data_IF_669609394398
#
_entry.id   IF_669609394398
#
_cell.length_a   1.000
_cell.length_b   1.000
_cell.length_c   1.000
_cell.angle_alpha   90.00
_cell.angle_beta   90.00
_cell.angle_gamma   90.00
#
_symmetry.space_group_name_H-M   'P 1'
#
loop_
_entity.id
_entity.type
_entity.pdbx_description
1 polymer ?
#
# COMPACT_ATOMS: atom_id res chain seq x y z
N UNK A 1 29.99 -42.93 -32.19
CA UNK A 1 29.78 -44.76 -31.93
C UNK A 1 28.74 -44.53 -30.56
N UNK A 2 28.03 -45.03 -30.62
CA UNK A 2 26.62 -45.53 -29.52
C UNK A 2 27.00 -45.27 -28.43
N UNK A 3 25.69 -44.84 -27.68
CA UNK A 3 24.64 -45.63 -26.74
C UNK A 3 23.58 -44.41 -27.08
N UNK A 4 22.36 -45.22 -27.27
CA UNK A 4 20.72 -44.92 -26.49
C UNK A 4 21.07 -45.34 -25.19
N UNK A 5 20.05 -44.70 -24.45
CA UNK A 5 18.79 -45.95 -23.46
C UNK A 5 18.25 -44.61 -23.03
N UNK A 6 16.80 -44.61 -23.54
CA UNK A 6 15.71 -44.02 -22.46
C UNK A 6 15.63 -44.53 -20.78
N UNK A 7 15.09 -43.48 -20.28
CA UNK A 7 13.83 -44.03 -19.50
C UNK A 7 12.86 -42.79 -18.95
N UNK A 8 11.54 -43.44 -19.65
CA UNK A 8 10.19 -42.55 -19.71
C UNK A 8 10.11 -43.19 -17.97
N UNK A 9 8.75 -42.82 -17.74
CA UNK A 9 7.90 -43.02 -16.78
C UNK A 9 8.03 -42.63 -15.06
N UNK A 10 7.40 -41.52 -15.26
CA UNK A 10 5.87 -41.55 -14.18
C UNK A 10 5.62 -40.20 -13.98
N UNK A 11 4.29 -39.68 -14.35
CA UNK A 11 3.29 -38.87 -14.38
C UNK A 11 2.78 -39.40 -13.18
N UNK A 12 2.30 -38.09 -12.51
CA UNK A 12 1.17 -38.94 -11.27
C UNK A 12 0.74 -37.46 -10.83
N UNK A 13 -0.64 -37.39 -11.48
CA UNK A 13 -1.12 -36.43 -11.38
C UNK A 13 -2.33 -36.71 -10.17
N UNK A 14 -2.25 -36.09 -9.05
CA UNK A 14 -3.02 -36.27 -7.82
C UNK A 14 -4.48 -34.96 -7.32
N UNK A 15 -4.92 -34.67 -8.45
CA UNK A 15 -6.07 -33.90 -8.15
C UNK A 15 -7.69 -35.12 -8.38
N UNK A 16 -8.15 -35.07 -7.22
CA UNK A 16 -9.43 -34.90 -6.48
C UNK A 16 -10.41 -35.06 -5.29
N UNK A 17 -11.05 -33.91 -4.97
CA UNK A 17 -11.89 -33.63 -4.40
C UNK A 17 -11.84 -34.59 -2.74
N UNK A 18 -12.67 -33.34 -2.05
CA UNK A 18 -13.72 -33.12 -1.21
C UNK A 18 -14.19 -31.50 -0.63
N UNK A 19 -14.96 -31.62 -1.18
CA UNK A 19 -16.15 -30.47 -0.67
C UNK A 19 -17.92 -31.31 -0.49
N UNK A 20 -18.29 -31.51 0.67
CA UNK A 20 -19.67 -31.45 1.22
C UNK A 20 -19.69 -31.38 2.52
N UNK A 21 -20.27 -30.37 3.00
CA UNK A 21 -21.13 -30.91 4.14
C UNK A 21 -21.61 -31.46 5.45
N UNK A 22 -21.54 -30.85 6.30
CA UNK A 22 -22.37 -31.28 7.17
C UNK A 22 -22.86 -30.00 8.19
N UNK A 23 -24.04 -29.68 7.66
CA UNK A 23 -24.66 -28.83 8.74
C UNK A 23 -25.79 -29.82 10.06
N UNK A 24 -25.63 -30.42 11.37
CA UNK A 24 -26.98 -30.98 11.90
C UNK A 24 -26.19 -30.35 13.49
N UNK A 25 -27.86 -30.04 13.30
CA UNK A 25 -28.06 -29.54 15.28
C UNK A 25 -28.52 -30.42 15.64
N UNK A 26 -27.73 -31.03 17.32
CA UNK A 26 -28.55 -31.77 18.59
C UNK A 26 -28.59 -30.77 19.14
N UNK A 27 -30.13 -30.76 19.54
CA UNK A 27 -30.82 -29.96 20.91
C UNK A 27 -31.37 -31.69 22.09
N UNK A 28 -30.83 -31.41 22.93
CA UNK A 28 -31.15 -32.26 24.09
C UNK A 28 -31.41 -31.53 25.24
N UNK A 29 -32.63 -31.06 25.92
CA UNK A 29 -33.22 -31.88 27.10
C UNK A 29 -32.19 -31.65 28.54
N UNK A 30 -32.71 -31.05 29.56
CA UNK A 30 -34.00 -30.55 30.25
C UNK A 30 -34.13 -30.59 31.74
N UNK A 31 -33.81 -29.62 32.25
CA UNK A 31 -34.41 -29.47 33.78
C UNK A 31 -34.77 -27.86 34.65
N UNK A 32 -35.46 -28.06 35.65
CA UNK A 32 -35.80 -27.11 35.76
C UNK A 32 -35.94 -26.65 37.60
N UNK A 33 -35.48 -25.07 38.03
CA UNK A 33 -35.84 -24.86 39.00
C UNK A 33 -35.56 -23.18 39.49
N UNK A 34 -36.46 -22.52 39.84
CA UNK A 34 -37.26 -20.95 39.73
C UNK A 34 -36.43 -20.09 40.50
N UNK A 35 -37.59 -19.10 39.95
CA UNK A 35 -37.07 -17.20 39.71
C UNK A 35 -36.37 -16.87 41.28
N UNK A 36 -35.03 -16.34 41.04
CA UNK A 36 -34.44 -15.37 42.22
C UNK A 36 -34.04 -13.84 41.30
N UNK A 37 -34.55 -13.20 41.91
CA UNK A 37 -34.48 -11.59 41.76
C UNK A 37 -33.09 -10.82 41.98
N UNK A 38 -32.59 -11.36 40.39
CA UNK A 38 -31.23 -10.61 40.55
C UNK A 38 -30.83 -8.80 39.95
N UNK A 39 -30.70 -8.10 41.18
CA UNK A 39 -30.03 -6.72 40.76
C UNK A 39 -29.99 -6.30 39.46
N UNK A 40 -30.46 -5.16 39.09
CA UNK A 40 -29.61 -4.58 37.80
C UNK A 40 -28.24 -4.59 37.87
N UNK A 41 -27.49 -4.98 37.04
CA UNK A 41 -26.54 -4.85 36.98
C UNK A 41 -26.10 -4.05 35.53
N UNK A 42 -26.13 -3.06 35.16
CA UNK A 42 -25.51 -2.16 33.81
C UNK A 42 -24.93 -2.69 32.83
N UNK A 43 -25.52 -3.55 31.76
CA UNK A 43 -24.83 -3.86 30.57
C UNK A 43 -24.14 -2.27 30.16
N UNK A 44 -22.53 -2.60 30.27
CA UNK A 44 -21.51 -2.48 29.40
C UNK A 44 -22.01 -3.31 28.07
N UNK A 45 -22.33 -2.70 27.74
CA UNK A 45 -22.26 -3.56 26.47
C UNK A 45 -20.73 -3.36 25.96
N UNK A 46 -20.32 -3.88 24.56
CA UNK A 46 -18.82 -3.66 24.27
C UNK A 46 -19.04 -2.69 23.10
N UNK A 47 -18.76 -1.47 23.21
CA UNK A 47 -18.44 -0.14 21.80
C UNK A 47 -18.80 -1.30 20.59
N UNK A 48 -19.19 -1.46 19.78
CA UNK A 48 -18.91 -2.10 18.46
C UNK A 48 -18.21 -0.81 18.16
N UNK A 49 -17.29 -0.84 17.75
CA UNK A 49 -16.57 0.08 16.99
C UNK A 49 -17.44 0.67 15.89
N UNK A 50 -18.25 1.50 15.69
CA UNK A 50 -18.42 1.90 14.27
C UNK A 50 -16.99 1.96 13.09
N UNK A 51 -17.70 1.03 12.09
CA UNK A 51 -16.59 1.03 11.37
C UNK A 51 -16.92 1.98 10.27
N UNK A 52 -16.03 3.06 10.91
CA UNK A 52 -16.39 4.87 10.00
C UNK A 52 -16.40 3.78 8.28
N UNK A 53 -16.73 4.73 7.54
CA UNK A 53 -16.75 3.91 6.15
C UNK A 53 -15.49 5.28 5.59
N UNK A 54 -13.91 4.85 5.97
CA UNK A 54 -13.40 5.83 5.24
C UNK A 54 -13.53 5.54 3.60
N UNK A 55 -13.81 7.01 2.47
CA UNK A 55 -13.77 6.62 1.31
C UNK A 55 -12.97 8.01 0.64
N UNK A 56 -11.94 7.70 0.00
CA UNK A 56 -11.32 8.82 -1.45
C UNK A 56 -11.29 8.00 -2.34
N UNK A 57 -11.47 8.95 -3.74
CA UNK A 57 -10.61 8.43 -4.90
C UNK A 57 -9.19 7.94 -5.08
N UNK A 58 -9.04 7.06 -5.89
CA UNK A 58 -7.62 6.94 -5.80
C UNK A 58 -6.76 8.21 -6.37
N UNK A 59 -7.46 9.32 -7.36
CA UNK A 59 -6.92 10.43 -7.93
C UNK A 59 -7.07 11.03 -6.91
N UNK A 60 -7.99 11.45 -6.02
CA UNK A 60 -7.85 12.29 -4.50
C UNK A 60 -6.57 11.98 -3.71
N UNK A 61 -6.07 10.99 -3.76
CA UNK A 61 -5.13 10.17 -3.20
C UNK A 61 -3.66 10.58 -3.49
N UNK A 62 -3.62 10.59 -4.72
CA UNK A 62 -2.79 10.56 -5.78
C UNK A 62 -2.45 12.20 -5.79
N UNK A 63 -3.15 12.89 -5.49
CA UNK A 63 -3.34 14.57 -5.85
C UNK A 63 -2.56 14.79 -3.76
N UNK A 64 -3.18 14.25 -3.10
CA UNK A 64 -2.67 14.37 -1.90
C UNK A 64 -1.13 14.38 -1.31
N UNK A 65 -0.95 13.31 -2.41
CA UNK A 65 0.56 12.50 -2.50
C UNK A 65 1.75 13.63 -3.10
N UNK A 66 1.11 14.06 -4.24
CA UNK A 66 1.54 14.91 -5.10
C UNK A 66 1.93 16.58 -4.12
N UNK A 67 0.39 16.93 -3.28
CA UNK A 67 0.83 18.09 -2.52
C UNK A 67 1.43 18.19 -0.95
N UNK A 68 1.69 16.69 -0.92
CA UNK A 68 3.17 16.54 0.40
C UNK A 68 4.23 16.36 0.09
N UNK A 69 4.18 16.11 -0.80
CA UNK A 69 5.59 16.25 -1.73
C UNK A 69 6.41 17.11 -1.76
N UNK A 70 5.32 18.47 -2.48
CA UNK A 70 5.56 20.02 -2.93
C UNK A 70 5.72 20.76 -1.78
N UNK A 71 4.60 20.36 -0.91
CA UNK A 71 4.85 21.24 0.63
C UNK A 71 6.31 20.64 1.07
N UNK A 72 6.38 19.42 1.13
CA UNK A 72 7.99 18.51 1.87
C UNK A 72 9.25 19.10 1.31
N UNK A 73 9.37 19.16 0.18
CA UNK A 73 10.19 19.83 -1.25
C UNK A 73 10.67 21.31 -1.50
N UNK A 74 10.05 21.84 -0.18
CA UNK A 74 9.81 22.99 -0.43
C UNK A 74 11.08 24.10 -1.62
N UNK A 75 12.52 23.20 -1.42
CA UNK A 75 13.40 23.95 -1.94
C UNK A 75 13.44 23.65 -3.67
N UNK A 76 12.74 23.17 -3.66
CA UNK A 76 12.15 22.61 -5.40
C UNK A 76 11.14 23.72 -6.06
N UNK A 77 11.72 24.70 -6.76
CA UNK A 77 10.85 25.83 -7.50
C UNK A 77 9.80 25.03 -8.20
N UNK A 78 10.08 24.46 -9.07
CA UNK A 78 9.49 24.02 -10.78
C UNK A 78 8.92 22.73 -10.52
N UNK A 79 8.87 21.69 -9.30
CA UNK A 79 8.31 21.33 -9.43
C UNK A 79 6.73 21.00 -8.49
N UNK A 80 5.83 20.56 -8.95
CA UNK A 80 4.72 20.44 -9.19
C UNK A 80 4.15 18.89 -8.74
N UNK A 81 2.82 19.39 -8.01
CA UNK A 81 2.24 18.00 -7.33
C UNK A 81 1.74 17.16 -8.29
N UNK A 82 1.61 18.05 -9.66
CA UNK A 82 0.94 16.93 -10.31
C UNK A 82 1.94 15.89 -11.57
N UNK A 83 3.38 16.44 -10.84
CA UNK A 83 4.60 15.75 -11.59
C UNK A 83 4.95 13.94 -10.86
N UNK A 84 4.53 14.36 -9.50
CA UNK A 84 4.25 13.01 -8.81
C UNK A 84 3.14 12.21 -9.15
N UNK A 85 1.86 12.41 -9.87
CA UNK A 85 0.45 11.72 -10.25
C UNK A 85 1.62 11.41 -11.15
N UNK A 86 1.94 12.22 -12.34
CA UNK A 86 2.35 11.53 -13.59
C UNK A 86 3.43 10.48 -13.61
N UNK A 87 4.45 10.67 -13.02
CA UNK A 87 5.20 9.67 -12.96
C UNK A 87 5.34 8.22 -12.25
N UNK A 88 3.94 8.32 -11.06
CA UNK A 88 3.64 6.62 -10.65
C UNK A 88 2.20 6.37 -12.02
N UNK A 89 1.41 7.17 -12.58
CA UNK A 89 0.67 6.83 -13.76
C UNK A 89 1.29 6.37 -14.76
N UNK A 90 2.38 7.16 -15.29
CA UNK A 90 2.85 6.52 -16.01
C UNK A 90 4.02 5.03 -16.05
N UNK A 91 4.50 4.87 -15.08
CA UNK A 91 4.75 3.52 -14.71
C UNK A 91 3.90 2.35 -14.47
N UNK A 92 2.71 2.90 -14.06
CA UNK A 92 1.13 1.75 -14.35
C UNK A 92 1.06 1.36 -15.32
N UNK A 93 0.57 2.30 -16.10
CA UNK A 93 0.38 2.70 -17.39
C UNK A 93 1.37 1.76 -18.51
N UNK A 94 2.57 1.84 -18.06
CA UNK A 94 3.83 0.88 -18.94
C UNK A 94 3.91 -0.37 -18.23
N UNK A 95 3.29 -0.47 -17.21
CA UNK A 95 3.44 -2.18 -17.22
C UNK A 95 2.49 -2.73 -17.99
N UNK A 96 1.12 -2.47 -17.87
CA UNK A 96 0.06 -2.72 -18.78
C UNK A 96 0.44 -2.83 -20.16
N UNK A 97 0.91 -1.66 -20.44
CA UNK A 97 0.80 -1.94 -22.14
C UNK A 97 1.64 -2.80 -22.45
N UNK A 98 2.60 -3.17 -21.28
CA UNK A 98 3.79 -3.98 -21.82
C UNK A 98 3.29 -5.46 -21.49
N UNK A 99 2.56 -5.96 -20.78
CA UNK A 99 1.73 -7.36 -20.39
C UNK A 99 2.35 -7.87 -19.18
N UNK A 100 3.00 -6.69 -18.19
CA UNK A 100 3.89 -7.07 -17.26
C UNK A 100 2.34 -7.50 -16.15
N UNK A 101 1.54 -7.19 -16.31
CA UNK A 101 0.37 -6.95 -14.91
C UNK A 101 -0.73 -6.73 -16.15
N UNK A 102 -2.32 -7.02 -15.73
CA UNK A 102 -3.21 -7.52 -16.11
C UNK A 102 -4.44 -6.39 -15.32
N UNK A 103 -4.22 -6.66 -14.05
CA UNK A 103 -4.88 -5.28 -13.52
C UNK A 103 -4.13 -3.81 -12.94
N UNK A 104 -4.38 -2.65 -13.06
CA UNK A 104 -3.62 -1.64 -12.55
C UNK A 104 -2.99 -1.95 -11.25
N UNK A 105 -1.81 -1.63 -10.73
CA UNK A 105 -2.21 -1.52 -9.30
C UNK A 105 -1.52 -0.36 -8.50
N UNK A 106 -2.33 0.81 -9.20
CA UNK A 106 -2.64 1.90 -8.40
C UNK A 106 -4.25 2.01 -8.34
N UNK A 107 -4.17 1.54 -6.74
CA UNK A 107 -5.71 2.08 -6.46
C UNK A 107 -5.56 2.55 -5.20
N UNK A 108 -6.19 2.93 -4.08
CA UNK A 108 -6.64 3.76 -3.20
C UNK A 108 -5.41 3.00 -2.12
N UNK A 109 -5.68 1.73 -1.60
CA UNK A 109 -5.01 1.35 -0.53
C UNK A 109 -3.76 1.27 -0.84
N UNK A 110 -3.29 0.82 -2.38
CA UNK A 110 -1.68 0.81 -2.73
C UNK A 110 -1.21 2.09 -2.78
N UNK A 111 -2.11 3.23 -3.23
CA UNK A 111 -1.58 4.67 -3.01
C UNK A 111 -1.20 5.14 -1.27
N UNK A 112 -1.53 4.44 -0.16
CA UNK A 112 -1.66 4.83 1.36
C UNK A 112 -0.36 4.07 1.71
N UNK A 113 -0.18 2.77 0.96
CA UNK A 113 1.23 1.92 1.04
C UNK A 113 2.36 2.71 0.59
N UNK A 114 2.32 3.33 -0.56
CA UNK A 114 3.05 4.11 -1.13
C UNK A 114 3.46 5.27 -0.30
N UNK A 115 2.66 5.80 0.17
CA UNK A 115 2.95 7.03 0.88
C UNK A 115 3.62 7.10 2.36
N UNK A 116 3.19 6.12 2.86
CA UNK A 116 3.96 5.29 4.01
C UNK A 116 5.08 5.21 3.52
N UNK A 117 5.74 4.78 2.91
CA UNK A 117 7.44 4.78 2.39
C UNK A 117 8.09 5.88 2.16
N UNK A 118 7.32 7.01 0.88
CA UNK A 118 7.78 7.93 0.67
C UNK A 118 7.72 9.03 1.87
N UNK A 119 7.13 9.38 2.88
CA UNK A 119 7.35 10.05 4.10
C UNK A 119 8.10 9.73 4.94
N UNK A 120 8.46 9.16 4.90
CA UNK A 120 9.72 7.86 5.89
C UNK A 120 11.22 8.25 5.10
N UNK A 121 11.25 8.17 3.77
CA UNK A 121 12.77 8.57 3.04
C UNK A 121 12.77 9.85 2.62
N UNK A 122 11.57 10.91 2.41
CA UNK A 122 11.75 12.23 1.45
C UNK A 122 12.18 13.01 2.91
N UNK A 123 13.21 13.37 2.81
CA UNK A 123 13.29 14.90 3.71
C UNK A 123 13.70 15.92 3.00
N UNK A 124 12.61 16.86 2.85
CA UNK A 124 12.85 18.45 2.45
C UNK A 124 14.31 18.54 2.55
N UNK A 125 15.04 18.72 3.62
CA UNK A 125 15.99 19.44 3.37
C UNK A 125 17.36 19.08 2.35
N UNK A 126 17.30 17.40 2.37
CA UNK A 126 18.53 17.06 1.59
C UNK A 126 17.93 16.27 0.12
N UNK A 127 16.79 16.67 -0.50
CA UNK A 127 16.51 16.70 -1.81
C UNK A 127 17.12 18.18 -2.45
N UNK A 128 18.11 17.66 -3.49
CA UNK A 128 18.42 19.02 -4.09
C UNK A 128 17.86 19.26 -5.39
N UNK A 129 17.03 18.81 -6.01
CA UNK A 129 16.53 18.11 -7.20
C UNK A 129 15.35 17.50 -7.53
N UNK A 130 14.14 17.90 -8.71
CA UNK A 130 13.45 16.52 -9.01
C UNK A 130 13.66 15.16 -9.25
N UNK A 131 14.75 15.28 -10.08
CA UNK A 131 15.20 14.07 -10.50
C UNK A 131 15.58 13.00 -9.22
N UNK A 132 16.14 13.73 -8.43
CA UNK A 132 16.84 12.75 -6.88
C UNK A 132 15.43 12.53 -6.20
N UNK A 133 14.11 13.56 -6.37
CA UNK A 133 13.38 13.06 -6.15
C UNK A 133 12.34 11.98 -6.41
N UNK A 134 12.07 12.24 -8.12
CA UNK A 134 11.57 11.37 -9.39
C UNK A 134 12.10 9.52 -8.59
N UNK A 135 13.39 9.65 -8.24
CA UNK A 135 14.40 8.41 -7.70
C UNK A 135 14.08 7.92 -6.83
N UNK A 136 13.41 8.85 -6.03
CA UNK A 136 13.36 7.77 -4.45
C UNK A 136 11.90 7.66 -4.55
N UNK A 137 11.19 8.42 -5.18
CA UNK A 137 9.62 8.00 -5.27
C UNK A 137 9.26 6.94 -5.63
N UNK A 138 10.41 6.46 -7.10
CA UNK A 138 10.07 5.31 -7.86
C UNK A 138 10.70 4.34 -7.29
N UNK A 139 11.92 4.18 -6.77
CA UNK A 139 12.32 3.27 -5.92
C UNK A 139 10.97 3.02 -4.78
N UNK A 140 10.68 3.46 -3.98
CA UNK A 140 9.52 3.46 -2.84
C UNK A 140 8.13 2.48 -3.75
N UNK A 141 7.69 3.44 -5.13
CA UNK A 141 7.02 2.72 -6.05
C UNK A 141 7.11 1.09 -6.00
N UNK A 142 8.80 0.75 -6.51
CA UNK A 142 8.92 -0.34 -7.39
C UNK A 142 8.88 -1.50 -5.74
N UNK A 143 9.46 -0.84 -5.04
CA UNK A 143 9.37 -1.44 -3.90
C UNK A 143 7.91 -2.21 -2.91
N UNK A 144 6.60 -1.08 -3.65
CA UNK A 144 5.44 -1.73 -2.97
C UNK A 144 5.16 -2.27 -4.26
N UNK A 145 5.20 -2.16 -5.60
CA UNK A 145 5.26 -3.11 -6.45
C UNK A 145 5.46 -4.63 -5.94
N UNK A 146 6.36 -4.54 -5.35
CA UNK A 146 7.26 -5.89 -5.44
C UNK A 146 6.23 -6.90 -3.90
N UNK A 147 5.91 -5.61 -3.06
CA UNK A 147 5.03 -6.10 -1.95
C UNK A 147 4.17 -6.20 -2.07
N UNK A 148 3.10 -5.44 -2.36
CA UNK A 148 2.14 -5.32 -2.28
C UNK A 148 1.00 -5.79 -4.09
N UNK A 149 1.80 -6.35 -4.96
CA UNK A 149 1.25 -6.63 -6.47
C UNK A 149 1.18 -8.21 -6.51
N UNK A 150 0.43 -8.29 -7.35
CA UNK A 150 -0.12 -9.56 -7.64
C UNK A 150 0.81 -10.52 -8.40
N UNK A 151 1.37 -9.96 -9.14
CA UNK A 151 2.58 -10.54 -10.39
C UNK A 151 3.78 -11.45 -9.28
N UNK A 152 4.15 -12.18 -9.47
CA UNK A 152 5.49 -12.71 -9.00
C UNK A 152 6.91 -11.62 -8.87
N UNK A 153 6.56 -11.15 -10.10
CA UNK A 153 8.06 -10.16 -10.31
C UNK A 153 7.49 -8.69 -11.49
N UNK A 154 8.37 -7.81 -10.83
CA UNK A 154 8.28 -6.86 -11.85
C UNK A 154 9.41 -6.27 -12.68
N UNK A 155 9.83 -5.55 -13.68
CA UNK A 155 10.72 -5.46 -14.17
C UNK A 155 11.44 -3.87 -13.75
N UNK A 156 12.94 -4.22 -13.88
CA UNK A 156 13.46 -2.83 -12.94
C UNK A 156 13.35 -1.41 -13.74
N UNK A 157 13.25 -1.96 -15.22
CA UNK A 157 13.22 -0.15 -16.35
C UNK A 157 12.60 0.36 -16.24
N UNK A 158 11.29 0.53 -15.85
CA UNK A 158 10.33 1.44 -15.36
C UNK A 158 10.44 2.55 -14.44
N UNK A 159 11.32 1.81 -13.17
CA UNK A 159 11.40 2.71 -12.19
C UNK A 159 13.02 3.24 -11.78
N UNK A 160 13.64 2.70 -12.95
CA UNK A 160 14.70 3.46 -12.75
C UNK A 160 15.35 4.22 -13.56
N UNK A 161 15.35 5.63 -13.39
CA UNK A 161 15.59 6.94 -13.53
C UNK A 161 16.72 7.20 -13.35
N UNK A 162 17.62 6.85 -12.59
CA UNK A 162 19.38 7.28 -12.27
C UNK A 162 19.88 6.79 -13.02
N UNK A 163 21.39 7.04 -13.52
CA UNK A 163 22.35 5.91 -14.19
C UNK A 163 23.14 5.31 -13.25
N UNK A 164 23.03 5.25 -12.34
CA UNK A 164 23.76 4.42 -11.23
C UNK A 164 22.88 3.53 -10.77
N UNK A 165 22.36 2.40 -10.85
CA UNK A 165 21.69 1.23 -10.56
C UNK A 165 22.18 0.75 -9.10
N UNK A 166 23.86 1.07 -8.22
CA UNK A 166 23.76 0.73 -7.28
C UNK A 166 23.27 1.37 -6.15
N UNK A 167 22.59 3.02 -6.51
CA UNK A 167 22.28 4.23 -5.56
C UNK A 167 20.58 3.30 -5.50
N UNK A 168 20.12 2.71 -6.54
CA UNK A 168 18.41 2.32 -6.78
C UNK A 168 18.52 0.93 -5.42
N UNK A 169 19.74 0.17 -5.80
CA UNK A 169 19.45 -1.22 -5.01
C UNK A 169 20.31 -0.23 -4.01
N UNK A 170 21.06 -0.02 -3.05
CA UNK A 170 21.21 0.67 -1.90
C UNK A 170 20.47 0.93 -0.98
N UNK A 171 19.55 1.86 -2.00
CA UNK A 171 18.72 2.72 -1.49
C UNK A 171 17.13 1.67 -1.07
N UNK A 172 16.90 0.75 -2.11
CA UNK A 172 16.38 -0.60 -1.88
C UNK A 172 16.61 -1.13 -0.23
N UNK A 173 17.33 -1.58 -0.44
CA UNK A 173 17.97 -2.45 0.78
C UNK A 173 18.22 -1.31 2.38
N UNK A 174 18.08 -0.04 2.09
CA UNK A 174 17.98 0.77 2.96
C UNK A 174 16.54 0.97 3.50
N UNK A 175 15.60 0.98 2.56
CA UNK A 175 14.09 0.72 3.29
C UNK A 175 13.64 -0.58 3.76
N UNK A 176 14.06 -1.58 3.15
CA UNK A 176 13.94 -2.65 3.72
C UNK A 176 14.11 -3.19 5.17
N UNK A 177 15.34 -2.74 5.37
CA UNK A 177 15.94 -2.63 6.43
C UNK A 177 15.36 -1.76 7.42
N UNK A 178 14.44 -0.27 7.26
CA UNK A 178 14.22 0.57 8.53
C UNK A 178 12.69 0.03 8.53
N UNK A 179 12.03 -0.27 7.04
CA UNK A 179 10.46 0.14 7.10
C UNK A 179 9.73 -1.79 6.78
N UNK A 180 10.31 -2.44 6.96
CA UNK A 180 9.90 -3.67 6.39
C UNK A 180 8.98 -4.11 7.73
N UNK A 181 9.25 -3.63 9.08
CA UNK A 181 8.27 -3.43 9.81
C UNK A 181 6.88 -2.91 9.47
N UNK A 182 6.90 -1.56 9.45
CA UNK A 182 6.07 -1.19 8.83
C UNK A 182 4.71 -1.48 7.42
N UNK A 183 5.67 -2.06 6.74
CA UNK A 183 5.41 -2.78 5.89
C UNK A 183 4.32 -3.91 5.97
N UNK A 184 4.91 -4.57 6.98
CA UNK A 184 3.67 -5.72 7.24
C UNK A 184 2.31 -5.26 8.30
N UNK A 185 2.94 -3.84 9.55
CA UNK A 185 1.95 -4.07 10.03
C UNK A 185 0.92 -3.06 9.70
N UNK A 186 0.85 -2.31 8.18
CA UNK A 186 0.11 -1.79 7.61
C UNK A 186 -0.61 -2.47 6.80
N UNK A 187 -0.47 -4.31 6.96
CA UNK A 187 -1.34 -5.07 6.31
C UNK A 187 -2.16 -5.85 7.17
N UNK A 188 -1.43 -6.08 9.10
CA UNK A 188 -2.01 -6.69 9.64
C UNK A 188 -3.09 -5.26 10.77
N UNK A 189 -2.37 -4.12 10.86
CA UNK A 189 -3.03 -3.43 11.84
C UNK A 189 -4.41 -2.35 10.93
N UNK A 190 -5.78 -2.75 10.86
CA UNK A 190 -6.32 -1.70 10.35
C UNK A 190 -6.70 -0.65 10.94
N UNK A 191 -6.09 -0.54 12.13
CA UNK A 191 -6.01 1.01 12.60
C UNK A 191 -4.82 2.05 11.95
N UNK A 192 -3.29 1.15 12.35
CA UNK A 192 -2.64 1.64 10.97
C UNK A 192 -2.70 2.45 10.03
N UNK A 193 -3.35 1.33 9.21
CA UNK A 193 -3.60 1.32 7.90
C UNK A 193 -4.63 3.13 7.45
N UNK A 194 -5.81 3.07 9.19
CA UNK A 194 -6.58 4.04 9.01
C UNK A 194 -5.83 5.37 9.23
N UNK A 195 -5.10 5.32 10.06
CA UNK A 195 -3.84 6.44 10.56
C UNK A 195 -3.07 7.06 9.28
N UNK A 196 -2.81 6.28 8.39
CA UNK A 196 -1.60 6.72 7.42
C UNK A 196 -2.56 7.34 6.22
N UNK A 197 -3.87 6.57 6.24
CA UNK A 197 -4.95 6.85 5.17
C UNK A 197 -5.28 8.42 5.61
N UNK A 198 -5.54 8.40 6.86
CA UNK A 198 -5.91 10.25 7.17
C UNK A 198 -5.01 10.63 7.58
N UNK A 199 -3.77 10.59 7.71
CA UNK A 199 -2.66 11.51 7.55
C UNK A 199 -2.66 11.82 5.98
N UNK A 200 -2.44 10.74 5.09
CA UNK A 200 -2.21 11.58 3.59
C UNK A 200 -3.45 12.14 2.91
N UNK A 201 -4.37 11.81 3.58
CA UNK A 201 -5.75 12.76 3.21
C UNK A 201 -5.80 14.04 3.91
N UNK A 202 -5.44 14.73 4.77
CA UNK A 202 -5.10 15.84 5.53
C UNK A 202 -4.02 16.92 4.90
N UNK A 203 -3.11 16.22 3.87
CA UNK A 203 -2.41 16.97 3.12
C UNK A 203 -3.04 17.01 2.08
N UNK A 204 -4.17 17.35 1.45
CA UNK A 204 -5.04 17.39 0.13
C UNK A 204 -5.66 18.82 0.96
N UNK A 205 -6.01 19.10 2.26
CA UNK A 205 -6.49 19.89 2.51
C UNK A 205 -5.86 21.59 2.80
N UNK A 206 -4.65 21.45 3.01
CA UNK A 206 -3.85 22.54 3.45
C UNK A 206 -3.34 23.29 2.24
N UNK A 207 -4.21 24.63 2.08
CA UNK A 207 -4.53 25.65 0.92
C UNK A 207 -2.73 26.10 1.45
N UNK A 208 -2.15 26.78 0.64
CA UNK A 208 -0.91 27.10 0.97
C UNK A 208 -1.96 28.80 1.40
N UNK A 209 -1.23 29.17 2.44
CA UNK A 209 -1.40 30.70 2.85
C UNK A 209 -1.15 31.53 2.47
N UNK A 210 -1.92 31.80 1.62
CA UNK A 210 -1.45 33.36 0.49
C UNK A 210 -1.67 34.49 1.86
N UNK A 211 -0.35 35.02 2.02
CA UNK A 211 -0.01 35.92 3.09
C UNK A 211 -0.58 37.41 2.16
N UNK A 212 -2.14 37.21 2.32
CA UNK A 212 -2.79 38.95 2.46
C UNK A 212 -1.95 39.86 3.43
N UNK A 213 -0.80 40.35 3.14
CA UNK A 213 -0.54 41.71 3.86
C UNK A 213 -1.65 42.77 3.98
N UNK A 214 -1.89 43.18 5.48
CA UNK A 214 -2.53 43.98 5.13
C UNK A 214 -2.06 45.55 4.53
N UNK A 215 -2.86 46.42 3.51
CA UNK A 215 -2.79 47.68 3.03
C UNK A 215 -2.82 48.43 3.95
N UNK A 216 -2.01 49.59 4.53
CA UNK A 216 -1.66 50.62 5.06
C UNK A 216 -1.71 51.58 3.84
#
# INVERSE_FOLDING_TARGET
NNNNNNNNVNNVNLNAENNKNNINNINLNNEKLAPKPVLLTQNLAPQQAKKTIIQASTSELLKCLGIYLHTKCYRLRDFQAGDTVMWLRTVDRSLLLQGWQDVAFINPANVVFVYMLVRELVDGDKIDSESQLQAVVLTCLYLSYSYMGNEISYPLKPFLVEDCKEKFWDRCLHIVNNMSSSMLRINAEPGFFTEIFTELKACGTSTPSTGLAPSA
#
